data_IF_205785422507
#
_entry.id   IF_205785422507
#
_cell.length_a   1.000
_cell.length_b   1.000
_cell.length_c   1.000
_cell.angle_alpha   90.00
_cell.angle_beta   90.00
_cell.angle_gamma   90.00
#
_symmetry.space_group_name_H-M   'P 1'
#
loop_
_entity.id
_entity.type
_entity.pdbx_description
1 polymer ?
#
# COMPACT_ATOMS: atom_id res chain seq x y z
N UNK A 1 12.70 5.80 9.07
CA UNK A 1 13.49 4.86 8.80
C UNK A 1 12.95 4.04 7.72
N UNK A 2 13.96 3.43 7.35
CA UNK A 2 13.61 2.29 6.02
C UNK A 2 13.03 1.22 6.76
N UNK A 3 12.90 0.99 7.83
CA UNK A 3 11.89 -0.23 8.58
C UNK A 3 10.61 0.30 7.92
N UNK A 4 9.97 1.95 8.64
CA UNK A 4 9.04 2.18 8.78
C UNK A 4 8.44 2.59 7.47
N UNK A 5 9.01 2.92 6.35
CA UNK A 5 8.79 2.79 5.18
C UNK A 5 8.60 2.05 4.30
N UNK A 6 8.86 0.39 4.98
CA UNK A 6 8.75 -0.97 3.47
C UNK A 6 7.29 -1.20 4.56
N UNK A 7 7.39 -1.24 6.03
CA UNK A 7 6.07 -1.40 6.98
C UNK A 7 4.91 -1.03 6.70
N UNK A 8 5.04 0.00 6.57
CA UNK A 8 3.95 1.56 6.06
C UNK A 8 3.27 0.79 4.59
N UNK A 9 4.25 0.82 3.49
CA UNK A 9 3.87 0.16 2.24
C UNK A 9 3.14 -1.11 2.24
N UNK A 10 3.50 -1.93 3.13
CA UNK A 10 3.12 -3.34 3.00
C UNK A 10 1.59 -3.28 3.85
N UNK A 11 1.47 -2.73 4.95
CA UNK A 11 0.52 -2.15 5.32
C UNK A 11 -0.56 -1.92 4.66
N UNK A 12 -0.22 -0.50 4.14
CA UNK A 12 -1.02 0.18 3.20
C UNK A 12 -1.63 -0.55 2.24
N UNK A 13 -0.57 -1.32 1.54
CA UNK A 13 -1.13 -1.89 -0.08
C UNK A 13 -2.05 -3.52 0.13
N UNK A 14 -2.11 -3.88 1.83
CA UNK A 14 -2.79 -5.27 2.00
C UNK A 14 -4.11 -4.64 2.62
N UNK A 15 -3.95 -3.36 3.26
CA UNK A 15 -5.47 -3.04 3.51
C UNK A 15 -6.30 -2.19 2.90
N UNK A 16 -5.52 -1.79 1.64
CA UNK A 16 -6.41 -1.36 0.43
C UNK A 16 -6.87 -1.84 -0.46
N UNK A 17 -6.31 -3.24 -0.63
CA UNK A 17 -7.04 -4.73 -1.07
C UNK A 17 -7.94 -5.47 -0.57
N UNK A 18 -7.91 -5.49 0.74
CA UNK A 18 -9.04 -6.25 1.87
C UNK A 18 -10.03 -5.13 1.39
N UNK A 19 -9.91 -3.92 1.55
CA UNK A 19 -11.15 -3.30 1.66
C UNK A 19 -11.65 -3.21 0.08
N UNK A 20 -11.41 -3.36 -0.96
CA UNK A 20 -11.07 -2.97 -2.39
C UNK A 20 -12.14 -4.40 -2.77
N UNK A 21 -11.61 -5.64 -2.87
CA UNK A 21 -11.97 -6.85 -3.24
C UNK A 21 -11.79 -8.51 -2.47
N UNK A 22 -11.69 -8.18 -0.97
CA UNK A 22 -11.70 -8.66 0.36
C UNK A 22 -12.81 -8.88 1.30
N UNK A 23 -12.55 -8.77 2.42
CA UNK A 23 -13.20 -9.09 3.58
C UNK A 23 -13.74 -7.87 4.23
N UNK A 24 -12.93 -6.38 3.71
CA UNK A 24 -13.75 -4.68 4.39
C UNK A 24 -13.47 -5.27 5.85
N UNK A 25 -12.19 -5.94 6.40
CA UNK A 25 -12.27 -6.43 7.73
C UNK A 25 -11.02 -6.15 7.94
N UNK A 26 -9.70 -5.94 7.84
CA UNK A 26 -8.37 -5.60 8.07
C UNK A 26 -8.63 -4.55 8.60
N UNK A 27 -7.86 -4.55 9.84
CA UNK A 27 -6.98 -3.05 10.34
C UNK A 27 -5.59 -2.80 10.45
N UNK A 28 -5.00 -2.33 11.02
CA UNK A 28 -4.11 -2.12 11.23
C UNK A 28 -3.29 -2.81 12.13
N UNK A 29 -3.99 -3.28 13.05
CA UNK A 29 -3.50 -3.98 14.31
C UNK A 29 -3.42 -5.42 13.62
N UNK A 30 -4.39 -6.10 12.27
CA UNK A 30 -4.04 -7.57 12.10
C UNK A 30 -2.82 -7.20 11.11
N UNK A 31 -2.05 -6.17 10.89
CA UNK A 31 -0.90 -6.21 10.14
C UNK A 31 0.21 -6.12 10.69
N UNK A 32 1.00 -6.69 11.47
CA UNK A 32 1.83 -6.64 12.57
C UNK A 32 3.51 -5.93 11.56
N UNK A 33 4.35 -5.19 12.66
CA UNK A 33 5.10 -4.24 11.84
C UNK A 33 6.34 -5.42 11.97
N UNK A 34 7.07 -5.70 10.76
CA UNK A 34 8.31 -6.77 10.26
C UNK A 34 9.28 -6.12 11.35
N UNK A 35 9.68 -7.64 12.10
CA UNK A 35 10.77 -7.68 12.92
C UNK A 35 12.13 -7.55 12.16
N UNK A 36 12.19 -8.00 10.52
CA UNK A 36 13.79 -8.19 9.79
C UNK A 36 13.47 -7.84 8.60
N UNK A 37 14.57 -7.48 7.84
CA UNK A 37 14.11 -7.10 6.32
C UNK A 37 13.51 -7.82 5.65
N UNK A 38 14.04 -9.31 5.63
CA UNK A 38 13.25 -10.44 4.82
C UNK A 38 11.91 -10.60 4.97
N UNK A 39 11.38 -10.24 6.38
CA UNK A 39 9.73 -9.79 6.52
C UNK A 39 9.10 -9.06 6.13
N UNK A 40 10.23 -7.43 6.39
CA UNK A 40 9.29 -6.63 5.21
C UNK A 40 9.29 -6.66 4.23
N UNK A 41 10.07 -7.37 3.17
CA UNK A 41 10.20 -7.91 2.02
C UNK A 41 8.92 -8.60 1.72
N UNK A 42 8.53 -9.17 2.27
CA UNK A 42 7.78 -10.63 2.29
C UNK A 42 6.29 -9.70 2.29
N UNK A 43 5.98 -9.03 3.33
CA UNK A 43 5.12 -8.30 3.91
C UNK A 43 4.44 -7.24 2.44
N UNK A 44 5.73 -6.76 2.50
CA UNK A 44 5.70 -5.08 0.80
C UNK A 44 5.34 -5.97 -0.63
N UNK A 45 6.05 -7.38 -0.70
CA UNK A 45 5.29 -8.48 -1.44
C UNK A 45 4.38 -8.63 -1.95
N UNK A 46 3.27 -9.15 -0.51
CA UNK A 46 2.18 -9.68 -0.49
C UNK A 46 1.08 -8.41 -0.53
N UNK A 47 2.00 -7.69 -0.02
CA UNK A 47 0.35 -6.46 -0.32
C UNK A 47 0.48 -5.94 -1.86
N UNK A 48 1.65 -6.08 -2.45
CA UNK A 48 1.84 -5.56 -3.59
C UNK A 48 0.74 -6.18 -4.53
N UNK A 49 1.34 -7.91 -4.41
CA UNK A 49 0.68 -8.75 -4.98
C UNK A 49 -1.01 -8.68 -5.09
N UNK A 50 -1.31 -8.50 -3.94
CA UNK A 50 -3.29 -8.59 -3.61
C UNK A 50 -3.31 -6.73 -4.04
N UNK A 51 -3.10 -5.86 -4.05
CA UNK A 51 -3.26 -4.65 -4.37
C UNK A 51 -3.46 -4.67 -6.17
N UNK A 52 -2.54 -5.42 -6.85
CA UNK A 52 -2.64 -5.79 -8.13
C UNK A 52 -3.51 -6.41 -8.08
N UNK A 53 -3.81 -7.67 -7.59
CA UNK A 53 -4.76 -8.38 -8.39
C UNK A 53 -6.38 -8.07 -8.10
N UNK A 54 -6.70 -6.70 -6.88
CA UNK A 54 -7.40 -6.06 -6.99
C UNK A 54 -7.82 -5.23 -8.14
N UNK A 55 -6.53 -4.75 -8.77
CA UNK A 55 -7.13 -3.65 -10.23
C UNK A 55 -7.63 -4.68 -11.18
N UNK A 56 -6.86 -5.83 -11.25
CA UNK A 56 -6.75 -6.36 -12.44
C UNK A 56 -8.17 -6.87 -12.58
N UNK A 57 -9.14 -7.33 -11.34
CA UNK A 57 -10.47 -7.65 -11.28
C UNK A 57 -12.18 -6.52 -11.73
N UNK A 58 -11.33 -5.09 -11.71
CA UNK A 58 -12.13 -4.10 -12.32
C UNK A 58 -11.99 -3.68 -13.53
N UNK A 59 -13.22 -3.11 -13.45
CA UNK A 59 -13.34 -2.53 -14.90
C UNK A 59 -13.63 -1.21 -15.10
N UNK A 60 -14.31 -0.36 -16.12
CA UNK A 60 -14.24 1.15 -16.36
C UNK A 60 -15.55 1.31 -15.46
N UNK A 61 -16.58 0.92 -15.05
CA UNK A 61 -17.41 1.20 -14.21
C UNK A 61 -17.17 1.07 -12.96
N UNK A 62 -16.24 0.23 -12.64
CA UNK A 62 -15.92 -0.02 -11.10
C UNK A 62 -14.73 1.19 -10.56
N UNK A 63 -14.19 1.72 -11.75
CA UNK A 63 -13.31 2.86 -11.65
C UNK A 63 -14.28 4.31 -11.42
N UNK A 64 -15.33 4.70 -11.82
CA UNK A 64 -16.16 5.28 -11.27
C UNK A 64 -17.29 5.61 -10.42
N UNK A 65 -16.92 4.46 -9.60
CA UNK A 65 -17.92 4.25 -8.22
C UNK A 65 -16.98 4.55 -7.33
N UNK A 66 -17.83 5.79 -6.64
CA UNK A 66 -17.69 6.43 -5.31
C UNK A 66 -17.99 5.49 -4.31
N UNK A 67 -16.50 5.13 -3.45
CA UNK A 67 -16.92 4.38 -2.39
C UNK A 67 -16.95 2.41 -2.77
N UNK A 68 -16.38 2.42 -3.82
CA UNK A 68 -15.92 0.87 -4.33
C UNK A 68 -14.76 0.84 -3.35
N UNK A 69 -13.86 1.32 -2.96
CA UNK A 69 -12.81 1.06 -1.89
C UNK A 69 -13.49 1.98 -0.63
N UNK A 70 -13.58 0.64 0.85
CA UNK A 70 -14.29 0.89 1.75
C UNK A 70 -13.01 1.16 3.05
N UNK A 71 -11.99 1.87 2.92
CA UNK A 71 -10.87 1.68 3.51
C UNK A 71 -11.38 2.70 5.26
N UNK A 72 -11.53 2.53 6.06
CA UNK A 72 -11.99 3.15 6.96
C UNK A 72 -11.58 4.49 7.66
N UNK A 73 -9.89 4.53 6.85
CA UNK A 73 -8.90 5.74 7.85
C UNK A 73 -8.33 6.54 6.35
N UNK A 74 -9.17 6.76 5.87
CA UNK A 74 -9.15 7.55 4.42
C UNK A 74 -10.11 8.14 3.77
N UNK A 75 -10.06 9.25 2.91
CA UNK A 75 -11.85 9.28 1.98
C UNK A 75 -12.45 8.44 1.24
N UNK A 76 -11.66 6.91 1.00
CA UNK A 76 -11.94 6.10 0.41
C UNK A 76 -13.41 5.90 0.18
N UNK A 77 -13.98 5.71 0.88
CA UNK A 77 -15.58 5.89 1.23
C UNK A 77 -16.23 6.63 0.02
N UNK A 78 -15.67 7.95 0.31
CA UNK A 78 -15.92 9.36 -0.13
C UNK A 78 -16.02 9.56 -1.66
N UNK A 79 -14.80 9.02 -2.40
CA UNK A 79 -14.05 8.93 -3.36
C UNK A 79 -14.31 8.58 -4.29
N UNK A 80 -14.26 8.58 -6.10
CA UNK A 80 -13.97 7.70 -6.87
C UNK A 80 -12.83 6.69 -6.55
N UNK A 81 -13.00 5.43 -7.22
CA UNK A 81 -12.18 4.60 -7.04
C UNK A 81 -11.31 5.08 -8.01
N UNK A 82 -11.45 5.23 -9.11
CA UNK A 82 -10.06 5.98 -9.96
C UNK A 82 -9.13 7.33 -8.72
N UNK A 83 -9.81 7.82 -7.90
CA UNK A 83 -9.11 8.58 -7.02
C UNK A 83 -7.74 7.72 -6.10
N UNK A 84 -8.71 6.83 -5.55
CA UNK A 84 -8.09 6.14 -4.77
C UNK A 84 -7.15 5.48 -5.12
N UNK A 85 -7.20 4.61 -6.69
CA UNK A 85 -5.99 3.96 -7.29
C UNK A 85 -4.86 5.32 -7.54
N UNK A 86 -5.67 6.72 -8.09
CA UNK A 86 -4.03 7.72 -8.14
C UNK A 86 -3.29 7.74 -6.90
N UNK A 87 -4.34 8.15 -5.74
CA UNK A 87 -3.20 8.20 -4.39
C UNK A 87 -2.25 7.11 -4.31
N UNK A 88 -2.68 5.66 -4.37
CA UNK A 88 -2.45 5.12 -3.91
C UNK A 88 -0.90 4.87 -4.58
N UNK A 89 -0.63 5.42 -5.92
CA UNK A 89 -0.02 5.65 -7.29
C UNK A 89 1.46 6.57 -6.31
N UNK A 90 0.76 7.45 -5.40
CA UNK A 90 1.35 8.76 -5.30
C UNK A 90 2.11 8.56 -4.08
N UNK A 91 1.48 7.70 -3.06
CA UNK A 91 2.00 6.73 -1.78
C UNK A 91 3.26 6.08 -2.15
N UNK A 92 3.06 4.93 -2.98
CA UNK A 92 4.33 4.06 -3.02
C UNK A 92 5.32 4.73 -4.11
N UNK A 93 5.05 5.84 -4.55
CA UNK A 93 6.28 7.09 -5.34
C UNK A 93 6.64 7.86 -5.01
N UNK A 94 6.27 8.05 -3.88
CA UNK A 94 6.60 9.34 -2.72
C UNK A 94 7.68 8.24 -1.88
N UNK A 95 7.32 7.59 -1.15
CA UNK A 95 7.76 6.36 -0.15
C UNK A 95 8.59 5.69 -0.86
N UNK A 96 8.61 5.72 -1.87
CA UNK A 96 9.60 4.47 -2.61
C UNK A 96 11.14 5.84 -3.20
N UNK A 97 10.80 6.98 -3.60
CA UNK A 97 11.64 7.89 -3.45
C UNK A 97 12.65 7.72 -2.33
N UNK A 98 12.15 7.80 -0.88
CA UNK A 98 12.54 7.43 0.49
C UNK A 98 13.13 6.96 0.51
N UNK A 99 12.90 5.50 0.51
CA UNK A 99 13.70 4.44 0.29
C UNK A 99 15.04 4.34 -0.28
N UNK A 100 14.83 4.55 -1.83
CA UNK A 100 15.95 4.90 -2.62
C UNK A 100 16.98 5.60 -1.87
N UNK A 101 16.65 7.15 -1.49
CA UNK A 101 17.28 8.02 -0.72
C UNK A 101 18.10 7.22 0.27
N UNK A 102 17.38 6.62 0.96
CA UNK A 102 17.86 5.94 2.26
C UNK A 102 18.95 4.81 1.98
N UNK A 103 18.98 4.37 1.17
CA UNK A 103 19.53 3.41 0.71
C UNK A 103 21.01 3.93 -0.06
N UNK A 104 20.84 4.85 -0.74
CA UNK A 104 21.77 5.64 -1.47
C UNK A 104 22.75 6.37 -0.06
N UNK A 105 21.78 7.17 1.00
CA UNK A 105 23.06 7.97 2.20
C UNK A 105 23.37 6.57 3.10
N UNK A 106 22.76 5.57 2.86
CA UNK A 106 23.54 4.24 3.63
C UNK A 106 24.85 3.63 2.87
N UNK A 107 24.98 3.29 1.24
CA UNK A 107 25.75 3.04 0.96
C UNK A 107 27.10 3.72 0.74
N UNK A 108 26.41 5.17 0.62
CA UNK A 108 27.80 6.53 1.11
C UNK A 108 28.53 6.42 2.09
N UNK A 109 27.52 6.29 3.47
CA UNK A 109 28.18 6.22 4.72
C UNK A 109 29.38 5.13 5.03
N UNK A 110 29.06 4.02 4.10
CA UNK A 110 30.20 2.83 4.54
C UNK A 110 31.43 3.14 3.69
N UNK A 111 31.37 4.21 2.87
CA UNK A 111 32.74 4.78 2.12
C UNK A 111 33.44 5.23 2.72
#
# INVERSE_FOLDING_TARGET
TLAWRLSHLGEMLALRADHTAGSHRLTRDDHPVPGSAAEALTALEAGASAWQRALLDVDDTALDTVGYCTYPHGGDAEEPFADIVWWVNQELLHHGAEIALLRDLHRDRRR
#
